data_IF_506010544211
#
_entry.id   IF_506010544211
#
_cell.length_a   1.000
_cell.length_b   1.000
_cell.length_c   1.000
_cell.angle_alpha   90.00
_cell.angle_beta   90.00
_cell.angle_gamma   90.00
#
_symmetry.space_group_name_H-M   'P 1'
#
loop_
_entity.id
_entity.type
_entity.pdbx_description
1 polymer ?
#
# COMPACT_ATOMS: atom_id res chain seq x y z
N UNK A 1 -32.35 -60.54 12.65
CA UNK A 1 -31.51 -59.62 11.86
C UNK A 1 -32.69 -58.88 11.55
N UNK A 2 -31.64 -57.08 11.93
CA UNK A 2 -31.44 -56.15 11.17
C UNK A 2 -31.41 -54.99 12.27
N UNK A 3 -29.64 -54.57 12.15
CA UNK A 3 -28.66 -53.93 12.58
C UNK A 3 -29.47 -52.18 11.80
N UNK A 4 -29.01 -51.00 13.08
CA UNK A 4 -28.86 -49.76 12.77
C UNK A 4 -29.88 -48.94 12.39
N UNK A 5 -30.49 -47.42 13.00
CA UNK A 5 -29.20 -46.47 12.42
C UNK A 5 -29.03 -45.54 13.66
N UNK A 6 -28.08 -45.28 14.73
CA UNK A 6 -27.37 -44.32 14.72
C UNK A 6 -27.84 -42.74 14.02
N UNK A 7 -28.24 -41.97 14.04
CA UNK A 7 -28.53 -40.69 13.84
C UNK A 7 -28.68 -39.35 14.66
N UNK A 8 -28.07 -39.17 15.89
CA UNK A 8 -28.10 -38.42 16.48
C UNK A 8 -26.81 -37.80 16.72
N UNK A 9 -25.56 -38.89 16.19
CA UNK A 9 -24.28 -37.85 16.30
C UNK A 9 -23.99 -37.06 15.27
N UNK A 10 -24.77 -37.06 14.15
CA UNK A 10 -24.94 -35.98 12.83
C UNK A 10 -24.83 -34.97 12.81
N UNK A 11 -25.43 -34.61 14.11
CA UNK A 11 -25.92 -32.96 14.28
C UNK A 11 -25.06 -32.68 15.42
N UNK A 12 -24.55 -32.96 16.03
CA UNK A 12 -23.27 -32.77 16.73
C UNK A 12 -21.96 -32.32 16.65
N UNK A 13 -21.45 -33.00 15.11
CA UNK A 13 -20.52 -32.57 14.68
C UNK A 13 -20.22 -31.35 13.57
N UNK A 14 -21.32 -30.72 13.44
CA UNK A 14 -21.23 -29.43 12.42
C UNK A 14 -21.09 -28.45 13.16
N UNK A 15 -20.77 -27.85 14.31
CA UNK A 15 -20.92 -26.70 15.08
C UNK A 15 -20.12 -26.56 16.10
N UNK A 16 -19.04 -26.37 15.49
CA UNK A 16 -18.21 -24.99 15.41
C UNK A 16 -17.56 -24.66 14.31
N UNK A 17 -18.04 -25.13 13.16
CA UNK A 17 -17.51 -24.79 11.95
C UNK A 17 -18.23 -23.55 11.30
N UNK A 18 -19.06 -23.03 12.23
CA UNK A 18 -19.85 -21.49 12.26
C UNK A 18 -18.71 -21.15 12.16
N UNK A 19 -18.38 -20.82 10.35
CA UNK A 19 -18.31 -19.32 9.83
C UNK A 19 -18.24 -18.26 10.46
N UNK A 20 -16.56 -18.20 11.14
CA UNK A 20 -15.95 -16.62 11.69
C UNK A 20 -16.13 -16.24 10.38
N UNK A 21 -16.93 -16.06 9.24
CA UNK A 21 -17.30 -14.49 8.53
C UNK A 21 -16.65 -13.74 9.92
N UNK A 22 -15.48 -13.13 9.51
CA UNK A 22 -14.75 -11.83 10.30
C UNK A 22 -15.42 -11.31 9.64
N UNK A 23 -16.72 -10.60 10.06
CA UNK A 23 -17.46 -9.44 9.78
C UNK A 23 -16.33 -8.07 9.50
N UNK A 24 -15.81 -8.33 8.21
CA UNK A 24 -14.88 -7.04 7.96
C UNK A 24 -15.11 -5.54 8.69
N UNK A 25 -15.70 -5.23 9.55
CA UNK A 25 -16.53 -3.92 10.00
C UNK A 25 -15.68 -3.04 9.83
N UNK A 26 -15.98 -2.57 8.68
CA UNK A 26 -14.98 -1.35 7.79
C UNK A 26 -15.26 -0.16 8.49
N UNK A 27 -14.12 0.77 9.12
CA UNK A 27 -14.21 1.47 10.17
C UNK A 27 -15.40 2.65 9.15
N UNK A 28 -15.89 3.10 9.96
CA UNK A 28 -16.87 4.70 8.70
C UNK A 28 -15.71 5.87 8.39
N UNK A 29 -14.63 5.50 9.09
CA UNK A 29 -13.46 6.78 8.47
C UNK A 29 -12.27 5.93 8.92
N UNK A 30 -10.99 6.34 8.44
CA UNK A 30 -10.01 5.71 8.29
C UNK A 30 -9.30 6.67 7.90
N UNK A 31 -8.08 7.41 8.56
CA UNK A 31 -7.32 8.04 8.24
C UNK A 31 -5.72 7.87 8.67
N UNK A 32 -4.50 6.90 7.84
CA UNK A 32 -3.39 7.14 7.86
C UNK A 32 -2.41 8.17 8.88
N UNK A 33 -2.75 9.39 8.44
CA UNK A 33 -2.09 10.09 9.52
C UNK A 33 -2.91 10.20 10.72
N UNK A 34 -3.96 9.60 11.47
CA UNK A 34 -4.11 9.62 12.56
C UNK A 34 -4.64 7.61 12.83
N UNK A 35 -3.97 7.02 13.02
CA UNK A 35 -4.84 5.82 13.40
C UNK A 35 -4.19 5.81 14.88
N UNK A 36 -5.41 5.55 15.50
CA UNK A 36 -4.76 5.46 17.50
C UNK A 36 -3.58 6.41 18.12
N UNK A 37 -3.97 7.54 17.37
CA UNK A 37 -2.76 8.67 17.82
C UNK A 37 -1.57 8.79 17.30
N UNK A 38 -1.28 7.58 15.81
CA UNK A 38 -0.02 7.42 15.87
C UNK A 38 -0.43 8.10 14.06
N UNK A 39 0.52 8.70 13.42
CA UNK A 39 0.73 9.22 12.04
C UNK A 39 1.82 8.55 11.24
N UNK A 40 1.24 7.40 10.27
CA UNK A 40 2.11 6.62 9.69
C UNK A 40 2.59 7.39 7.84
N UNK A 41 2.05 8.88 8.09
CA UNK A 41 2.31 9.60 6.71
C UNK A 41 3.24 10.29 6.85
N UNK A 42 4.21 10.30 5.80
CA UNK A 42 5.92 11.59 6.15
C UNK A 42 5.00 13.02 6.22
N UNK A 43 5.98 13.83 6.22
CA UNK A 43 5.93 15.56 6.18
C UNK A 43 5.68 15.15 4.51
N UNK A 44 4.88 16.43 4.12
CA UNK A 44 4.65 16.91 2.29
C UNK A 44 5.94 17.50 1.86
N UNK A 45 6.65 16.27 1.15
CA UNK A 45 7.49 17.06 0.21
C UNK A 45 7.17 17.79 -0.89
N UNK A 46 7.69 18.54 -1.63
CA UNK A 46 7.89 19.70 -2.49
C UNK A 46 8.30 19.30 -4.17
N UNK A 47 7.87 18.99 -4.85
CA UNK A 47 8.22 18.64 -6.45
C UNK A 47 8.42 19.17 -7.06
N UNK A 48 8.44 20.95 -6.98
CA UNK A 48 8.86 21.59 -7.19
C UNK A 48 8.09 22.12 -8.68
N UNK A 49 8.79 22.88 -9.99
CA UNK A 49 7.87 23.41 -11.23
C UNK A 49 8.10 22.17 -12.19
N UNK A 50 8.32 20.71 -11.11
CA UNK A 50 8.74 19.24 -12.49
C UNK A 50 7.09 18.87 -12.37
N UNK A 51 7.23 18.18 -13.66
CA UNK A 51 6.01 16.77 -13.46
C UNK A 51 6.90 15.77 -13.08
N UNK A 52 7.24 15.93 -11.86
CA UNK A 52 7.69 14.64 -10.82
C UNK A 52 6.68 13.95 -10.15
N UNK A 53 5.19 14.41 -10.31
CA UNK A 53 4.40 14.32 -9.37
C UNK A 53 3.91 12.69 -9.47
N UNK A 54 4.19 11.90 -10.44
CA UNK A 54 4.11 10.12 -10.59
C UNK A 54 5.16 9.98 -9.39
N UNK A 55 6.28 10.11 -9.21
CA UNK A 55 7.44 9.61 -8.81
C UNK A 55 7.22 10.13 -6.99
N UNK A 56 6.33 10.92 -6.87
CA UNK A 56 5.96 11.51 -5.29
C UNK A 56 4.50 11.32 -4.80
N UNK A 57 3.93 10.57 -5.59
CA UNK A 57 2.50 9.71 -5.57
C UNK A 57 2.89 8.44 -4.76
N UNK A 58 3.80 7.74 -6.02
CA UNK A 58 3.87 6.46 -5.81
C UNK A 58 5.08 5.91 -4.25
N UNK A 59 5.97 7.30 -4.23
CA UNK A 59 6.33 7.09 -3.26
C UNK A 59 5.97 7.20 -1.83
N UNK A 60 4.99 8.23 -2.08
CA UNK A 60 4.06 8.79 -0.76
C UNK A 60 2.95 7.46 -0.28
N UNK A 61 2.74 6.92 -1.53
CA UNK A 61 1.80 5.92 -1.27
C UNK A 61 2.71 4.55 -0.69
N UNK A 62 3.52 4.16 -1.27
CA UNK A 62 4.07 3.40 -0.57
C UNK A 62 4.85 3.23 0.83
N UNK A 63 5.67 4.31 1.11
CA UNK A 63 6.04 4.93 2.67
C UNK A 63 4.71 4.83 3.52
N UNK A 64 3.67 5.05 3.12
CA UNK A 64 2.15 5.09 4.09
C UNK A 64 2.23 3.94 4.23
N UNK A 65 1.76 2.65 2.94
CA UNK A 65 1.56 1.51 3.07
C UNK A 65 2.46 0.51 4.08
N UNK A 66 4.09 0.79 4.29
CA UNK A 66 4.59 0.46 4.62
C UNK A 66 5.38 0.50 6.35
N UNK A 67 5.18 1.68 6.14
CA UNK A 67 4.76 2.49 7.48
C UNK A 67 4.12 1.82 8.44
N UNK A 68 2.58 2.01 7.92
CA UNK A 68 1.79 1.36 9.02
C UNK A 68 1.79 -0.43 8.91
N UNK A 69 2.44 -1.30 7.98
CA UNK A 69 2.49 -2.15 8.08
C UNK A 69 3.92 -3.01 8.89
N UNK A 70 4.95 -2.37 8.66
CA UNK A 70 6.26 -2.20 9.48
C UNK A 70 5.79 -1.60 11.14
N UNK A 71 4.56 -0.76 11.47
CA UNK A 71 4.72 -0.58 12.50
C UNK A 71 5.25 0.79 12.75
N UNK A 72 5.80 1.51 12.08
CA UNK A 72 6.98 2.73 11.98
C UNK A 72 5.94 4.13 11.92
N UNK A 73 6.17 4.71 13.16
CA UNK A 73 5.05 5.96 13.31
C UNK A 73 6.36 6.95 13.81
N UNK A 74 5.89 8.61 14.10
CA UNK A 74 6.90 9.82 14.27
C UNK A 74 8.00 9.96 13.80
N UNK A 75 9.55 10.39 14.31
CA UNK A 75 10.92 10.00 13.81
C UNK A 75 11.39 8.27 13.70
N UNK A 76 10.44 7.62 13.40
CA UNK A 76 10.51 6.10 12.93
C UNK A 76 10.67 5.77 11.50
N UNK A 77 9.73 6.70 11.14
CA UNK A 77 8.99 6.52 9.73
C UNK A 77 10.06 6.45 8.46
N UNK A 78 9.61 5.53 7.41
CA UNK A 78 10.85 4.75 6.35
C UNK A 78 10.40 6.58 5.15
N UNK A 79 11.05 7.21 4.90
CA UNK A 79 11.63 7.76 3.69
C UNK A 79 12.20 7.32 2.15
N UNK A 80 11.13 7.32 1.15
CA UNK A 80 12.30 6.64 0.27
C UNK A 80 12.27 7.59 -0.62
N UNK A 81 13.07 7.73 -1.94
CA UNK A 81 13.93 8.30 -2.29
C UNK A 81 13.15 8.75 -3.82
N UNK A 82 12.27 9.58 -4.51
CA UNK A 82 11.50 10.19 -5.60
C UNK A 82 12.91 10.16 -6.90
N UNK A 83 13.74 10.66 -6.14
CA UNK A 83 15.03 10.97 -7.05
C UNK A 83 15.41 9.61 -8.18
N UNK A 84 14.92 8.23 -6.96
CA UNK A 84 15.55 7.23 -7.81
C UNK A 84 14.45 6.61 -8.76
N UNK A 85 13.09 6.94 -8.26
CA UNK A 85 12.50 6.57 -9.57
C UNK A 85 12.20 7.63 -11.11
N UNK A 86 12.87 8.59 -10.57
CA UNK A 86 13.02 9.38 -11.76
C UNK A 86 14.14 9.42 -12.65
N UNK A 87 15.23 9.18 -12.05
CA UNK A 87 16.63 8.79 -12.55
C UNK A 87 17.19 7.79 -12.82
N UNK A 88 16.88 6.63 -11.68
CA UNK A 88 17.66 5.45 -12.01
C UNK A 88 16.68 4.33 -12.09
N UNK A 89 15.21 4.75 -12.67
CA UNK A 89 13.72 3.56 -13.19
C UNK A 89 13.91 4.02 -14.96
N UNK A 90 14.57 4.97 -15.03
CA UNK A 90 14.40 5.64 -16.66
C UNK A 90 14.80 4.51 -17.68
N UNK A 91 15.89 4.05 -17.38
CA UNK A 91 16.51 2.84 -17.93
C UNK A 91 15.37 1.27 -18.66
N UNK A 92 14.87 1.51 -17.32
CA UNK A 92 13.21 0.28 -17.31
C UNK A 92 12.54 0.71 -18.23
N UNK A 93 11.92 1.68 -18.70
CA UNK A 93 10.20 2.30 -18.92
C UNK A 93 11.20 3.04 -20.52
N UNK A 94 12.46 2.25 -21.05
CA UNK A 94 12.29 2.98 -22.52
C UNK A 94 10.76 3.15 -23.23
N UNK A 95 10.61 3.87 -23.81
CA UNK A 95 8.89 3.85 -24.88
C UNK A 95 7.67 4.37 -24.03
N UNK A 96 7.95 4.73 -23.05
CA UNK A 96 6.38 5.43 -22.54
C UNK A 96 6.54 6.97 -23.24
N UNK A 97 5.24 7.93 -24.01
CA UNK A 97 5.10 8.63 -24.42
C UNK A 97 5.31 9.96 -23.35
N UNK A 98 6.48 11.07 -23.91
CA UNK A 98 6.58 12.02 -23.23
C UNK A 98 6.22 13.18 -23.75
N UNK A 99 5.77 14.01 -23.05
CA UNK A 99 5.85 15.33 -23.13
C UNK A 99 6.78 16.44 -22.30
N UNK A 100 6.88 18.10 -22.57
CA UNK A 100 7.60 18.41 -22.39
C UNK A 100 7.54 19.04 -20.93
N UNK A 101 6.75 18.54 -20.22
CA UNK A 101 6.24 18.49 -18.64
C UNK A 101 6.81 17.68 -17.91
N UNK A 102 7.19 16.38 -18.10
CA UNK A 102 8.36 15.48 -17.90
C UNK A 102 7.13 14.74 -17.12
N UNK A 103 5.82 13.72 -18.14
CA UNK A 103 5.51 12.44 -17.46
C UNK A 103 6.71 11.33 -18.60
N UNK A 104 7.32 10.87 -17.11
CA UNK A 104 8.24 10.09 -17.51
C UNK A 104 9.58 10.38 -18.03
N UNK A 105 10.84 10.44 -17.39
CA UNK A 105 12.43 10.75 -18.16
C UNK A 105 12.62 11.27 -18.59
N UNK A 106 12.91 12.76 -18.65
CA UNK A 106 13.69 13.53 -19.67
C UNK A 106 15.20 13.19 -19.69
N UNK A 107 15.85 12.58 -20.61
CA UNK A 107 17.02 11.80 -20.92
C UNK A 107 17.92 13.36 -21.07
N UNK A 108 17.54 14.49 -21.07
CA UNK A 108 18.10 15.51 -20.97
C UNK A 108 19.08 15.76 -19.62
N UNK A 109 19.09 14.95 -18.76
CA UNK A 109 19.67 15.53 -17.19
C UNK A 109 21.14 14.56 -17.48
N UNK A 110 20.97 13.50 -18.34
CA UNK A 110 21.98 12.63 -18.69
C UNK A 110 23.29 13.05 -19.27
N UNK A 111 23.42 14.79 -19.31
CA UNK A 111 24.64 15.52 -19.83
C UNK A 111 25.31 16.47 -18.69
N UNK A 112 25.05 15.74 -17.27
CA UNK A 112 25.70 16.76 -16.61
C UNK A 112 26.62 15.85 -15.70
#
# INVERSE_FOLDING_TARGET
MKFATKNAYLALLLSPLLLQADIYTNPSTFDLRNVDGKSYINDVKDQSPYGTCYSFGATSAAEGSYNYTMNLYGKNRSSFSETFIIWSLGQKYEGFPMDSKGDGGLNTYDYL
#
